data_IF_548226144634
#
_entry.id   IF_548226144634
#
_cell.length_a   1.000
_cell.length_b   1.000
_cell.length_c   1.000
_cell.angle_alpha   90.00
_cell.angle_beta   90.00
_cell.angle_gamma   90.00
#
_symmetry.space_group_name_H-M   'P 1'
#
loop_
_entity.id
_entity.type
_entity.pdbx_description
1 polymer ?
#
# COMPACT_ATOMS: atom_id res chain seq x y z
N UNK A 1 16.32 19.42 29.48
CA UNK A 1 16.88 19.27 31.20
C UNK A 1 16.53 17.98 31.53
N UNK A 2 17.79 17.28 32.25
CA UNK A 2 17.69 15.86 32.47
C UNK A 2 16.76 15.47 33.50
N UNK A 3 16.50 14.49 33.93
CA UNK A 3 16.55 13.97 35.06
C UNK A 3 16.02 12.28 35.24
N UNK A 4 17.36 11.35 35.18
CA UNK A 4 17.51 10.30 35.09
C UNK A 4 16.64 10.12 36.51
N UNK A 5 16.35 9.11 37.28
CA UNK A 5 16.11 8.20 38.66
C UNK A 5 16.29 7.10 38.36
N UNK A 6 17.21 7.07 38.78
CA UNK A 6 17.98 5.21 39.45
C UNK A 6 17.46 4.96 41.16
N UNK A 7 16.45 3.69 40.93
CA UNK A 7 16.77 3.07 42.81
C UNK A 7 16.64 1.95 42.64
N UNK A 8 18.47 1.97 43.39
CA UNK A 8 18.49 0.22 43.75
C UNK A 8 18.05 0.46 45.26
N UNK A 9 17.37 -1.14 45.13
CA UNK A 9 17.05 -1.66 46.60
C UNK A 9 17.41 -3.26 46.84
N UNK A 10 18.25 -3.33 47.46
CA UNK A 10 18.75 -4.91 47.62
C UNK A 10 18.00 -5.06 48.84
N UNK A 11 17.45 -6.50 49.09
CA UNK A 11 16.95 -6.93 50.35
C UNK A 11 17.01 -8.76 49.81
N UNK A 12 17.80 -9.26 51.40
CA UNK A 12 18.12 -10.22 51.37
C UNK A 12 17.30 -11.68 51.40
N UNK A 13 17.47 -13.13 50.72
CA UNK A 13 17.40 -14.53 51.78
C UNK A 13 15.67 -14.87 52.24
N UNK A 14 15.50 -16.25 51.90
CA UNK A 14 14.73 -17.43 52.60
C UNK A 14 14.55 -18.47 51.66
N UNK A 15 15.39 -19.73 51.80
CA UNK A 15 15.27 -21.04 50.81
C UNK A 15 14.16 -21.32 51.95
N UNK A 16 13.56 -21.75 50.60
CA UNK A 16 12.42 -22.66 51.42
C UNK A 16 12.42 -24.10 49.75
N UNK A 17 12.83 -25.22 50.26
CA UNK A 17 13.03 -26.47 49.26
C UNK A 17 11.37 -26.64 49.63
N UNK A 18 10.69 -27.10 48.37
CA UNK A 18 9.85 -27.81 47.90
C UNK A 18 10.13 -28.55 46.64
N UNK A 19 10.61 -29.99 46.59
CA UNK A 19 10.27 -31.09 45.55
C UNK A 19 9.09 -30.88 44.75
N UNK A 20 8.70 -30.30 44.01
CA UNK A 20 7.31 -30.35 43.50
C UNK A 20 8.07 -31.10 41.96
N UNK A 21 7.78 -32.50 41.58
CA UNK A 21 7.91 -32.86 40.04
C UNK A 21 7.23 -32.07 39.09
N UNK A 22 7.42 -30.97 38.78
CA UNK A 22 7.07 -29.92 37.60
C UNK A 22 7.27 -31.12 36.35
N UNK A 23 6.31 -31.42 35.06
CA UNK A 23 6.66 -32.04 34.09
C UNK A 23 6.77 -30.08 33.33
N UNK A 24 7.56 -30.20 32.66
CA UNK A 24 8.02 -29.17 32.08
C UNK A 24 6.84 -29.68 30.73
N UNK A 25 6.01 -28.91 30.61
CA UNK A 25 5.01 -28.87 29.72
C UNK A 25 6.21 -28.15 28.43
N UNK A 26 7.34 -28.69 27.92
CA UNK A 26 8.06 -28.18 26.63
C UNK A 26 6.54 -27.84 25.71
N UNK A 27 6.77 -26.28 25.87
CA UNK A 27 6.46 -25.26 25.05
C UNK A 27 7.53 -25.39 24.20
N UNK A 28 6.94 -26.53 23.39
CA UNK A 28 7.74 -25.90 21.73
C UNK A 28 6.97 -25.06 21.45
N UNK A 29 7.46 -23.73 21.33
CA UNK A 29 7.08 -22.81 20.10
C UNK A 29 8.02 -23.56 18.78
N UNK A 30 6.73 -24.58 18.44
CA UNK A 30 7.41 -25.03 17.00
C UNK A 30 7.18 -23.66 16.10
N UNK A 31 8.10 -23.37 15.60
CA UNK A 31 8.36 -22.67 14.63
C UNK A 31 8.00 -23.21 13.43
N UNK A 32 7.00 -23.83 13.42
CA UNK A 32 6.29 -24.51 12.54
C UNK A 32 6.03 -23.81 11.69
N UNK A 33 6.69 -23.55 10.10
CA UNK A 33 7.39 -22.59 9.08
C UNK A 33 5.83 -22.99 8.64
N UNK A 34 4.60 -22.36 8.40
CA UNK A 34 3.17 -22.73 7.74
C UNK A 34 3.54 -22.17 6.68
N UNK A 35 3.37 -23.40 5.87
CA UNK A 35 3.19 -23.69 4.31
C UNK A 35 3.03 -22.79 4.12
N UNK A 36 3.92 -22.28 2.61
CA UNK A 36 3.63 -21.29 1.88
C UNK A 36 2.49 -21.22 1.16
N UNK A 37 1.37 -20.07 1.13
CA UNK A 37 0.70 -20.00 0.50
C UNK A 37 0.41 -19.42 -0.74
N UNK A 38 0.36 -19.58 -2.13
CA UNK A 38 0.11 -18.81 -3.21
C UNK A 38 -1.47 -17.66 -3.67
N UNK A 39 -1.34 -16.55 -3.88
CA UNK A 39 -2.93 -16.16 -4.10
C UNK A 39 -2.65 -15.37 -5.82
N UNK A 40 -3.52 -15.62 -6.27
CA UNK A 40 -4.04 -14.85 -7.31
C UNK A 40 -4.71 -13.75 -6.86
N UNK A 41 -4.02 -12.33 -7.18
CA UNK A 41 -4.79 -11.74 -6.86
C UNK A 41 -5.30 -10.70 -8.65
N UNK A 42 -6.04 -10.37 -8.87
CA UNK A 42 -6.73 -9.78 -10.31
C UNK A 42 -6.79 -8.58 -9.71
N UNK A 43 -6.36 -7.40 -10.48
CA UNK A 43 -6.88 -5.88 -10.24
C UNK A 43 -7.58 -5.65 -11.03
N UNK A 44 -8.51 -4.73 -11.22
CA UNK A 44 -9.33 -4.19 -12.03
C UNK A 44 -9.26 -2.83 -12.11
N UNK A 45 -8.97 -2.18 -13.06
CA UNK A 45 -9.43 -0.75 -13.40
C UNK A 45 -10.90 0.07 -13.63
N UNK A 46 -11.31 0.53 -12.77
CA UNK A 46 -12.86 0.38 -12.94
C UNK A 46 -13.48 2.12 -13.51
N UNK A 47 -12.08 2.98 -13.44
CA UNK A 47 -12.47 4.02 -13.95
C UNK A 47 -12.78 4.12 -14.98
N UNK A 48 -13.59 4.81 -15.84
CA UNK A 48 -14.28 5.52 -17.25
C UNK A 48 -13.65 5.30 -18.46
N UNK A 49 -13.54 4.70 -19.50
CA UNK A 49 -12.97 4.34 -20.52
C UNK A 49 -12.37 5.41 -20.80
N UNK A 50 -13.27 6.88 -20.63
CA UNK A 50 -12.47 7.85 -21.60
C UNK A 50 -12.54 8.32 -22.90
N UNK A 51 -12.59 9.10 -23.34
CA UNK A 51 -12.47 9.41 -25.36
C UNK A 51 -10.73 9.09 -25.33
N UNK A 52 -10.60 7.56 -25.72
CA UNK A 52 -9.47 6.98 -26.50
C UNK A 52 -8.56 6.30 -25.54
N UNK A 53 -7.77 5.61 -25.71
CA UNK A 53 -6.45 4.74 -25.25
C UNK A 53 -5.41 5.56 -24.65
N UNK A 54 -5.35 5.88 -23.23
CA UNK A 54 -5.42 4.46 -22.34
C UNK A 54 -7.17 4.48 -21.43
N UNK A 55 -7.50 5.60 -21.71
CA UNK A 55 -8.54 5.82 -20.69
C UNK A 55 -9.14 7.22 -19.92
N UNK A 56 -9.70 7.91 -18.65
CA UNK A 56 -9.84 8.39 -18.09
C UNK A 56 -8.36 8.68 -17.14
N UNK A 57 -8.51 7.35 -16.22
CA UNK A 57 -7.40 7.31 -15.43
C UNK A 57 -6.91 5.81 -15.43
N UNK A 58 -5.77 6.10 -16.51
CA UNK A 58 -4.82 4.26 -16.18
C UNK A 58 -4.23 4.15 -14.47
N UNK A 59 -4.06 3.09 -14.28
CA UNK A 59 -3.43 2.64 -13.07
C UNK A 59 -1.96 2.72 -13.60
N UNK A 60 -0.90 2.93 -13.02
CA UNK A 60 0.15 2.85 -12.58
C UNK A 60 0.80 1.13 -12.40
N UNK A 61 1.66 1.03 -12.98
CA UNK A 61 2.25 -0.51 -12.42
C UNK A 61 2.24 -0.92 -11.26
N UNK A 62 1.42 -1.33 -10.30
CA UNK A 62 1.25 -1.70 -9.10
C UNK A 62 1.86 -2.40 -8.23
N UNK A 63 2.83 -1.49 -7.44
CA UNK A 63 3.40 -2.46 -5.75
C UNK A 63 2.45 -3.02 -4.90
N UNK A 64 3.08 -4.30 -4.93
CA UNK A 64 2.58 -5.06 -4.16
C UNK A 64 3.69 -5.09 -2.75
N UNK A 65 3.41 -5.39 -1.60
CA UNK A 65 3.72 -5.20 -0.23
C UNK A 65 3.29 -6.58 0.87
N UNK A 66 3.95 -7.87 0.65
CA UNK A 66 3.90 -9.00 0.97
C UNK A 66 4.35 -8.74 2.83
N UNK A 67 3.84 -8.59 3.88
CA UNK A 67 4.09 -8.04 5.07
C UNK A 67 3.57 -9.03 6.65
N UNK A 68 3.72 -8.22 7.30
CA UNK A 68 2.92 -8.99 8.85
C UNK A 68 2.28 -7.57 9.78
N UNK A 69 1.63 -8.07 10.31
CA UNK A 69 0.46 -7.22 10.97
C UNK A 69 1.39 -5.84 11.55
N UNK A 70 2.56 -5.90 11.68
CA UNK A 70 3.39 -4.74 12.46
C UNK A 70 3.95 -4.06 11.45
N UNK A 71 3.92 -4.06 9.90
CA UNK A 71 4.57 -2.96 8.84
C UNK A 71 3.34 -2.27 8.48
N UNK A 72 3.40 -1.03 8.13
CA UNK A 72 2.39 -0.27 7.93
C UNK A 72 3.27 0.23 6.48
N UNK A 73 2.81 0.33 5.64
CA UNK A 73 3.05 1.18 3.66
C UNK A 73 2.54 2.63 4.04
N UNK A 74 1.18 2.08 4.20
CA UNK A 74 0.43 3.91 4.57
C UNK A 74 -0.73 3.34 5.35
N UNK A 75 -0.97 4.90 5.33
CA UNK A 75 -3.33 4.71 6.29
C UNK A 75 -3.66 6.19 6.08
N UNK A 76 -5.00 6.00 6.17
CA UNK A 76 -5.25 7.82 5.69
C UNK A 76 -5.04 8.03 7.14
N UNK A 77 -4.90 9.44 7.21
CA UNK A 77 -5.01 10.15 7.99
C UNK A 77 -2.96 10.63 8.28
N UNK A 78 -2.46 9.66 7.83
CA UNK A 78 -0.63 9.92 7.94
C UNK A 78 -0.35 10.91 7.09
N UNK A 79 0.95 11.08 7.04
CA UNK A 79 1.59 11.83 5.94
C UNK A 79 2.34 10.97 5.15
N UNK A 80 2.32 10.89 3.56
CA UNK A 80 2.78 10.08 2.74
C UNK A 80 4.43 10.03 2.68
N UNK A 81 4.80 8.82 3.11
CA UNK A 81 5.79 8.51 3.36
C UNK A 81 6.82 9.28 1.57
N UNK A 82 7.88 9.42 1.85
CA UNK A 82 8.29 9.60 0.08
C UNK A 82 8.06 8.64 -1.00
N UNK A 83 8.21 7.07 -0.50
CA UNK A 83 8.08 6.15 -1.45
C UNK A 83 7.08 5.99 -1.76
N UNK A 84 5.93 6.57 -0.39
CA UNK A 84 4.28 6.60 -1.53
C UNK A 84 4.26 8.11 -2.22
N UNK A 85 4.71 8.74 -1.78
CA UNK A 85 4.75 10.24 -2.84
C UNK A 85 5.04 10.05 -4.20
N UNK A 86 6.41 9.18 -4.43
CA UNK A 86 7.13 9.32 -5.26
C UNK A 86 6.11 7.89 -6.23
N UNK A 87 5.59 7.20 -5.46
CA UNK A 87 4.31 6.25 -6.25
C UNK A 87 3.28 7.48 -6.94
N UNK A 88 2.94 7.98 -6.21
CA UNK A 88 1.57 8.60 -6.17
C UNK A 88 1.64 10.22 -7.52
N UNK A 89 3.08 10.34 -7.59
CA UNK A 89 2.98 11.67 -8.32
C UNK A 89 3.57 11.16 -9.77
N UNK A 90 4.31 9.97 -9.57
CA UNK A 90 5.28 9.80 -11.05
C UNK A 90 5.34 8.57 -10.94
N UNK A 91 4.43 7.51 -10.25
CA UNK A 91 4.09 6.29 -10.55
C UNK A 91 5.88 5.51 -10.46
N UNK A 92 6.54 6.15 -9.34
CA UNK A 92 7.93 5.58 -9.02
C UNK A 92 7.87 4.76 -7.87
N UNK A 93 7.86 3.54 -8.30
CA UNK A 93 8.53 2.34 -7.27
C UNK A 93 9.17 1.88 -7.28
N UNK A 94 10.26 2.48 -7.16
CA UNK A 94 11.71 2.18 -6.98
C UNK A 94 12.15 2.23 -5.52
N UNK A 95 11.78 3.94 -5.01
CA UNK A 95 12.03 4.29 -3.98
C UNK A 95 11.37 3.13 -2.47
N UNK A 96 10.30 2.63 -2.65
CA UNK A 96 9.74 1.26 -1.93
C UNK A 96 10.27 0.27 -2.39
N UNK A 97 10.19 -0.16 -3.13
CA UNK A 97 10.69 -1.57 -3.54
C UNK A 97 12.25 -1.46 -3.20
N UNK A 98 13.11 -0.43 -2.97
CA UNK A 98 14.44 -0.25 -2.18
C UNK A 98 14.50 -0.44 -0.86
N UNK A 99 13.41 0.32 -0.38
CA UNK A 99 13.39 0.89 1.24
C UNK A 99 12.53 -0.16 2.27
N UNK A 100 11.22 -0.97 1.38
CA UNK A 100 10.75 -2.13 2.43
C UNK A 100 11.40 -2.98 2.64
N UNK A 101 12.30 -4.06 1.25
CA UNK A 101 12.90 -5.02 1.89
C UNK A 101 13.87 -5.02 2.83
N UNK A 102 14.60 -3.83 3.57
CA UNK A 102 15.58 -3.85 5.02
C UNK A 102 14.16 -3.51 6.46
N UNK A 103 13.36 -4.15 5.43
CA UNK A 103 12.42 -4.04 7.53
C UNK A 103 12.34 -5.47 7.66
N UNK A 104 12.04 -5.91 9.19
CA UNK A 104 12.40 -7.02 9.19
C UNK A 104 10.53 -7.73 9.44
N UNK A 105 9.75 -6.95 9.07
CA UNK A 105 7.98 -7.54 9.32
C UNK A 105 7.70 -7.51 7.74
N UNK A 106 8.63 -7.06 6.79
CA UNK A 106 8.59 -7.27 5.19
C UNK A 106 8.98 -8.12 4.85
N UNK A 107 8.29 -9.24 3.83
CA UNK A 107 8.99 -10.51 3.58
C UNK A 107 8.89 -10.33 1.74
N UNK A 108 8.28 -9.81 1.08
CA UNK A 108 8.31 -9.58 -0.43
C UNK A 108 8.00 -7.87 -0.79
N UNK A 109 8.58 -7.48 -1.41
CA UNK A 109 7.69 -5.99 -2.30
C UNK A 109 8.55 -6.68 -3.70
N UNK A 110 7.28 -6.30 -4.35
CA UNK A 110 7.66 -6.44 -6.33
C UNK A 110 7.03 -5.63 -7.05
N UNK A 111 7.24 -4.84 -8.42
CA UNK A 111 6.48 -4.15 -8.93
C UNK A 111 5.84 -5.13 -9.83
N UNK A 112 4.22 -4.95 -10.22
CA UNK A 112 3.22 -5.68 -11.01
C UNK A 112 3.91 -5.75 -12.31
N UNK A 113 4.06 -6.85 -13.15
CA UNK A 113 4.26 -7.16 -14.24
C UNK A 113 3.64 -6.54 -15.55
N UNK A 114 4.03 -6.02 -16.58
CA UNK A 114 2.68 -5.74 -17.83
C UNK A 114 2.61 -4.48 -17.71
N UNK A 115 3.02 -2.97 -17.38
CA UNK A 115 3.29 -1.78 -17.27
C UNK A 115 1.46 -1.28 -16.72
N UNK A 116 1.39 -0.58 -16.88
CA UNK A 116 -0.30 0.17 -16.76
C UNK A 116 -1.33 -0.40 -16.85
N UNK A 117 -2.20 -0.60 -15.90
CA UNK A 117 -3.30 -0.89 -15.91
C UNK A 117 -4.68 -0.15 -16.94
N UNK A 118 -5.19 -0.15 -18.21
CA UNK A 118 -6.18 1.07 -18.59
C UNK A 118 -7.25 0.87 -17.91
N UNK A 119 -7.88 2.16 -18.33
CA UNK A 119 -9.41 2.43 -17.68
C UNK A 119 -10.36 1.17 -18.61
N UNK A 120 -11.14 0.23 -17.65
CA UNK A 120 -11.84 -1.05 -17.62
C UNK A 120 -11.27 -2.16 -17.76
N UNK A 121 -9.63 -2.26 -17.62
CA UNK A 121 -9.02 -3.26 -17.99
C UNK A 121 -9.12 -4.28 -16.66
N UNK A 122 -8.26 -5.63 -16.65
CA UNK A 122 -8.14 -6.19 -15.51
C UNK A 122 -6.48 -6.89 -15.96
N UNK A 123 -6.17 -6.72 -14.73
CA UNK A 123 -4.54 -8.02 -14.58
C UNK A 123 -4.41 -8.81 -13.95
N UNK A 124 -3.96 -10.24 -14.01
CA UNK A 124 -4.09 -11.19 -12.61
C UNK A 124 -2.20 -11.10 -12.21
N UNK A 125 -1.97 -10.94 -11.44
CA UNK A 125 -0.82 -11.29 -10.28
C UNK A 125 -0.61 -12.49 -9.37
N UNK A 126 0.32 -13.07 -9.00
CA UNK A 126 0.75 -13.80 -7.95
C UNK A 126 1.07 -13.30 -6.73
N UNK A 127 1.13 -13.90 -5.47
CA UNK A 127 1.31 -13.31 -4.15
C UNK A 127 1.56 -14.49 -3.21
N UNK A 128 2.68 -14.39 -2.80
CA UNK A 128 2.91 -15.52 -1.84
C UNK A 128 2.96 -14.94 -0.03
N UNK A 129 2.57 -15.87 0.32
CA UNK A 129 2.55 -15.50 2.30
C UNK A 129 2.89 -16.81 2.66
N UNK A 130 3.53 -16.15 3.69
CA UNK A 130 3.70 -17.33 4.83
C UNK A 130 4.26 -17.03 6.58
N UNK A 131 3.68 -17.70 6.76
CA UNK A 131 3.78 -17.56 8.69
C UNK A 131 3.08 -16.36 9.40
N UNK A 132 3.65 -15.50 9.65
CA UNK A 132 3.21 -13.82 10.52
C UNK A 132 3.25 -12.98 9.08
N UNK A 133 3.74 -13.19 7.75
CA UNK A 133 3.67 -12.44 6.33
C UNK A 133 2.53 -12.83 5.79
N UNK A 134 1.34 -12.51 6.10
CA UNK A 134 -0.06 -12.92 5.71
C UNK A 134 -0.74 -11.64 5.69
N UNK A 135 -0.11 -10.46 5.24
CA UNK A 135 -0.66 -9.20 4.70
C UNK A 135 -0.80 -8.53 3.56
N UNK A 136 -1.30 -8.10 3.00
CA UNK A 136 -1.14 -7.40 1.63
C UNK A 136 -1.08 -5.97 1.77
N UNK A 137 -0.17 -5.03 1.22
CA UNK A 137 -0.76 -4.10 0.80
C UNK A 137 -0.48 -4.04 -0.41
N UNK A 138 -1.30 -2.84 -1.16
CA UNK A 138 -0.95 -2.54 -2.87
C UNK A 138 -1.52 -1.25 -2.89
N UNK A 139 -0.54 -0.52 -3.48
CA UNK A 139 -0.44 1.25 -4.34
C UNK A 139 0.01 0.91 -5.76
N UNK A 140 -1.16 1.70 -6.03
CA UNK A 140 -0.75 2.40 -7.79
C UNK A 140 -1.51 3.67 -8.14
N UNK A 141 -0.94 4.07 -8.86
CA UNK A 141 -1.24 5.58 -8.75
C UNK A 141 -2.35 5.60 -10.21
N UNK A 142 -3.22 6.74 -9.67
CA UNK A 142 -4.10 6.99 -11.04
C UNK A 142 -3.19 7.97 -11.52
N UNK A 143 -2.95 7.89 -12.88
CA UNK A 143 -1.70 8.80 -13.56
C UNK A 143 -1.96 9.97 -14.11
N UNK A 144 -3.17 10.34 -14.05
CA UNK A 144 -3.47 11.47 -14.97
C UNK A 144 -4.07 12.10 -13.58
N UNK A 145 -3.27 11.83 -12.91
CA UNK A 145 -3.67 13.08 -11.59
C UNK A 145 -2.10 14.16 -11.04
N UNK A 146 -2.46 14.96 -10.32
CA UNK A 146 -0.96 15.36 -9.27
C UNK A 146 -0.31 13.92 -8.90
N UNK A 147 -0.90 13.74 -7.61
CA UNK A 147 -0.61 12.87 -6.70
C UNK A 147 -2.06 11.61 -6.27
N UNK A 148 -2.96 11.71 -7.30
CA UNK A 148 -3.87 10.35 -6.84
C UNK A 148 -3.48 8.70 -7.01
N UNK A 149 -3.04 7.97 -5.80
CA UNK A 149 -3.65 6.50 -5.63
C UNK A 149 -4.63 5.72 -5.26
N UNK A 150 -4.46 4.75 -5.07
CA UNK A 150 -5.43 3.72 -4.73
C UNK A 150 -4.81 2.26 -4.45
N UNK A 151 -5.36 1.70 -3.49
CA UNK A 151 -4.82 0.10 -3.24
C UNK A 151 -5.47 -0.19 -2.04
N UNK A 152 -4.49 -1.39 -1.42
CA UNK A 152 -5.22 -1.83 -0.05
C UNK A 152 -4.43 -1.48 0.86
N UNK A 153 -4.80 -1.05 1.97
CA UNK A 153 -3.75 -0.86 3.51
C UNK A 153 -3.93 -2.33 4.50
N UNK A 154 -2.55 -2.77 4.50
CA UNK A 154 -2.56 -4.12 5.37
C UNK A 154 -3.66 -5.01 5.17
N UNK A 155 -4.20 -5.62 4.17
CA UNK A 155 -5.26 -6.37 4.20
C UNK A 155 -4.76 -7.70 4.81
N UNK A 156 -5.44 -8.55 5.35
CA UNK A 156 -5.35 -9.78 5.76
C UNK A 156 -5.58 -11.04 5.16
N UNK A 157 -4.80 -11.94 4.37
CA UNK A 157 -5.15 -12.77 3.51
C UNK A 157 -5.19 -14.38 3.73
N UNK A 158 -6.63 -14.58 4.07
CA UNK A 158 -7.55 -16.13 4.89
C UNK A 158 -8.19 -16.80 4.30
N UNK A 159 -8.45 -17.69 4.61
CA UNK A 159 -9.04 -18.25 4.19
C UNK A 159 -9.05 -18.74 2.50
N UNK A 160 -10.17 -18.63 1.79
CA UNK A 160 -10.18 -18.98 0.34
C UNK A 160 -9.72 -17.51 -0.52
N UNK A 161 -9.87 -16.15 0.09
CA UNK A 161 -9.77 -14.76 -0.31
C UNK A 161 -11.33 -14.13 -0.41
N UNK A 162 -11.30 -13.22 -1.31
CA UNK A 162 -12.53 -12.41 -1.49
C UNK A 162 -12.32 -11.25 -2.58
N UNK A 163 -12.87 -10.71 -2.99
CA UNK A 163 -13.55 -9.07 -3.30
C UNK A 163 -13.67 -8.14 -2.71
N UNK A 164 -12.43 -7.30 -3.56
CA UNK A 164 -12.67 -6.00 -2.31
C UNK A 164 -12.59 -4.64 -3.18
N UNK A 165 -13.06 -3.61 -3.10
CA UNK A 165 -12.83 -2.17 -4.13
C UNK A 165 -12.78 -0.90 -3.07
N UNK A 166 -11.96 -0.53 -4.04
CA UNK A 166 -10.83 0.76 -2.75
C UNK A 166 -11.36 1.93 -4.18
N UNK A 167 -11.20 2.99 -3.18
CA UNK A 167 -11.64 4.29 -3.90
C UNK A 167 -10.44 5.09 -4.00
N UNK A 168 -10.30 6.42 -4.72
CA UNK A 168 -9.00 7.14 -5.01
C UNK A 168 -8.78 7.87 -3.42
N UNK A 169 -7.89 7.90 -2.99
CA UNK A 169 -6.86 8.68 -2.17
C UNK A 169 -6.09 9.70 -2.98
N UNK A 170 -6.05 11.04 -1.97
CA UNK A 170 -5.09 11.95 -2.52
C UNK A 170 -3.67 11.65 -1.20
N UNK A 171 -2.49 11.67 -2.09
CA UNK A 171 -1.39 11.52 -1.01
C UNK A 171 -0.81 12.81 0.03
N UNK A 172 -1.67 14.01 -0.22
CA UNK A 172 -1.47 14.81 0.35
C UNK A 172 0.06 15.40 0.11
N UNK A 173 0.72 14.93 -0.65
CA UNK A 173 2.27 15.37 -1.44
C UNK A 173 2.43 16.20 -2.30
N UNK A 174 1.25 17.10 -3.08
CA UNK A 174 1.37 18.28 -4.35
C UNK A 174 -0.25 18.54 -3.71
N UNK A 175 -0.42 19.67 -4.39
CA UNK A 175 -1.80 20.09 -4.74
C UNK A 175 -2.54 19.95 -5.86
N UNK A 176 -3.89 19.54 -5.97
CA UNK A 176 -4.54 19.24 -6.48
C UNK A 176 -5.01 20.50 -7.47
N UNK A 177 -4.22 21.05 -7.93
CA UNK A 177 -4.16 22.04 -9.02
C UNK A 177 -4.48 21.80 -10.49
N UNK A 178 -4.88 20.67 -11.03
CA UNK A 178 -5.28 20.03 -12.21
C UNK A 178 -4.58 20.52 -13.60
N UNK A 179 -3.36 21.01 -13.11
CA UNK A 179 -2.33 22.01 -14.58
C UNK A 179 -2.02 20.88 -14.97
N UNK A 180 -2.02 20.91 -16.45
CA UNK A 180 -1.31 19.89 -17.13
C UNK A 180 0.13 19.68 -17.03
N UNK A 181 0.63 21.03 -16.54
CA UNK A 181 2.52 21.04 -16.23
C UNK A 181 2.84 20.55 -15.11
N UNK A 182 1.93 19.96 -14.74
CA UNK A 182 2.10 19.16 -12.88
C UNK A 182 1.89 17.30 -13.11
N UNK A 183 1.04 17.57 -14.24
CA UNK A 183 0.85 15.88 -14.41
C UNK A 183 1.43 15.11 -15.47
N UNK A 184 2.02 13.32 -14.72
CA UNK A 184 3.12 13.11 -15.66
C UNK A 184 2.46 11.79 -16.58
N UNK A 185 1.16 11.76 -16.59
CA UNK A 185 0.10 10.68 -16.85
C UNK A 185 0.46 11.36 -18.81
N UNK A 186 -0.14 10.24 -19.20
CA UNK A 186 -0.32 9.89 -21.05
C UNK A 186 -0.98 11.48 -21.08
N UNK A 187 -2.06 11.70 -20.49
CA UNK A 187 -2.77 13.35 -20.79
C UNK A 187 -2.24 14.00 -21.29
N UNK A 188 -0.84 14.70 -20.19
CA UNK A 188 0.19 16.00 -20.31
C UNK A 188 1.75 15.51 -20.13
N UNK A 189 2.12 14.22 -19.87
CA UNK A 189 3.52 14.11 -19.64
C UNK A 189 4.23 15.36 -19.47
N UNK A 190 4.23 15.72 -18.09
CA UNK A 190 4.99 16.24 -17.45
C UNK A 190 5.50 15.56 -16.00
N UNK A 191 6.43 14.34 -16.28
CA UNK A 191 6.77 14.14 -14.92
C UNK A 191 7.79 14.59 -14.31
N UNK A 192 8.00 14.53 -12.63
CA UNK A 192 9.07 15.32 -12.23
C UNK A 192 8.79 16.92 -11.81
N UNK A 193 7.88 17.59 -11.99
CA UNK A 193 7.20 18.91 -12.08
C UNK A 193 6.60 18.85 -10.73
N UNK A 194 6.38 19.20 -9.68
CA UNK A 194 5.54 19.07 -8.64
C UNK A 194 5.40 20.76 -7.70
N UNK A 195 3.98 20.54 -7.27
CA UNK A 195 3.26 21.49 -6.38
C UNK A 195 2.99 21.41 -4.86
N UNK A 196 4.48 21.23 -3.72
CA UNK A 196 3.99 20.52 -3.04
C UNK A 196 2.92 21.03 -1.82
N UNK A 197 2.02 20.81 -1.05
CA UNK A 197 0.91 20.69 -0.42
C UNK A 197 1.25 20.23 1.18
N UNK A 198 1.59 19.10 1.50
CA UNK A 198 2.39 18.69 2.58
C UNK A 198 0.84 18.38 3.94
N UNK A 199 -0.02 17.87 2.82
CA UNK A 199 -0.96 17.18 3.70
C UNK A 199 -1.48 15.97 4.14
N UNK A 200 -1.91 15.34 4.79
CA UNK A 200 -2.17 13.89 4.74
C UNK A 200 -2.95 13.28 3.85
N UNK A 201 -3.09 12.13 3.76
CA UNK A 201 -3.51 10.85 3.08
C UNK A 201 -5.33 11.29 3.41
N UNK A 202 -5.62 10.96 2.39
CA UNK A 202 -7.18 11.34 2.62
C UNK A 202 -8.26 10.85 1.62
N UNK A 203 -9.57 11.20 1.22
CA UNK A 203 -10.05 10.86 0.27
C UNK A 203 -9.85 12.00 -0.79
N UNK A 204 -9.90 11.39 -2.27
CA UNK A 204 -9.74 12.33 -3.33
C UNK A 204 -11.10 12.81 -3.60
N UNK A 205 -11.07 14.24 -4.01
CA UNK A 205 -12.37 14.78 -4.53
C UNK A 205 -12.40 14.76 -5.70
N UNK A 206 -11.58 13.88 -6.65
CA UNK A 206 -12.18 13.74 -8.31
C UNK A 206 -11.37 14.80 -9.25
N UNK A 207 -11.73 14.85 -10.49
CA UNK A 207 -11.44 16.10 -11.17
C UNK A 207 -11.95 17.76 -11.20
N UNK A 208 -11.82 17.96 -11.37
CA UNK A 208 -13.06 19.34 -10.57
C UNK A 208 -13.62 20.28 -11.74
N UNK A 209 -11.69 20.46 -12.69
CA UNK A 209 -11.72 21.47 -13.99
C UNK A 209 -11.22 22.57 -12.88
N UNK A 210 -10.39 22.91 -12.20
CA UNK A 210 -9.68 23.85 -11.29
C UNK A 210 -8.41 24.24 -12.30
N UNK A 211 -7.99 23.05 -13.24
CA UNK A 211 -6.93 23.87 -13.93
C UNK A 211 -7.04 23.09 -14.92
N UNK A 212 -6.16 22.60 -15.78
CA UNK A 212 -6.72 22.17 -17.82
C UNK A 212 -7.11 20.74 -18.06
N UNK A 213 -7.06 19.79 -16.32
CA UNK A 213 -7.78 18.68 -16.83
C UNK A 213 -9.60 19.13 -16.74
N UNK A 214 -10.60 18.02 -17.89
CA UNK A 214 -12.54 18.21 -17.94
C UNK A 214 -12.39 17.32 -17.17
N UNK A 215 -13.66 17.53 -16.00
CA UNK A 215 -13.92 16.69 -15.69
C UNK A 215 -14.46 15.35 -16.23
N UNK A 216 -15.45 16.08 -17.56
CA UNK A 216 -16.03 15.06 -18.28
C UNK A 216 -14.67 14.22 -19.28
N UNK A 217 -13.81 14.50 -18.86
CA UNK A 217 -13.11 12.84 -19.56
C UNK A 217 -11.90 12.47 -18.57
N UNK A 218 -11.49 12.84 -17.72
CA UNK A 218 -10.60 12.63 -16.25
C UNK A 218 -11.45 12.43 -15.49
N UNK A 219 -12.44 12.58 -14.58
CA UNK A 219 -13.35 12.38 -13.48
C UNK A 219 -13.47 10.87 -13.50
N UNK A 220 -13.78 10.63 -12.32
CA UNK A 220 -14.50 9.20 -12.43
C UNK A 220 -15.40 9.00 -10.86
N UNK A 221 -15.96 7.74 -10.70
CA UNK A 221 -16.85 7.65 -9.13
C UNK A 221 -16.34 6.47 -9.11
N UNK A 222 -16.18 6.59 -7.70
CA UNK A 222 -15.73 6.01 -6.96
C UNK A 222 -16.76 4.34 -6.46
N UNK A 223 -16.39 3.11 -6.42
CA UNK A 223 -14.89 2.45 -6.38
C UNK A 223 -13.95 2.48 -7.47
N UNK A 224 -13.08 3.24 -7.78
CA UNK A 224 -11.85 3.17 -8.82
C UNK A 224 -11.38 1.83 -9.28
N UNK A 225 -11.09 0.94 -8.14
CA UNK A 225 -11.00 -0.73 -8.30
C UNK A 225 -11.41 -1.66 -7.67
N UNK A 226 -11.34 -2.32 -8.45
CA UNK A 226 -11.76 -3.74 -8.00
C UNK A 226 -10.41 -4.87 -7.76
N UNK A 227 -10.29 -5.44 -6.75
CA UNK A 227 -9.35 -6.34 -6.12
C UNK A 227 -10.13 -7.74 -5.81
N UNK A 228 -9.80 -8.58 -7.09
CA UNK A 228 -10.34 -10.42 -6.73
C UNK A 228 -8.78 -10.87 -6.25
N UNK A 229 -9.32 -11.65 -4.61
CA UNK A 229 -8.15 -12.48 -3.81
C UNK A 229 -8.67 -14.03 -4.37
N UNK A 230 -7.87 -14.79 -5.10
CA UNK A 230 -8.52 -16.44 -4.69
C UNK A 230 -7.21 -17.30 -4.37
N UNK A 231 -7.21 -18.18 -2.97
CA UNK A 231 -6.45 -18.60 -2.99
C UNK A 231 -6.38 -20.40 -4.33
N UNK A 232 -5.00 -20.01 -4.24
CA UNK A 232 -4.41 -20.96 -5.26
C UNK A 232 -4.21 -22.64 -4.77
#
# INVERSE_FOLDING_TARGET
MNRILLVLLAGLAGAALLTGSATADDDNDDDGGSAAKTWQVTVSNLTPPGPGAPGSQPLSPPLFVVHSGKADVWSVGDIASHGLAAIAEDANNAVLESALPTLPDVKTVFTGAGGPIPSGQSRAFTVETSGKFNRLSLVTMLVNTNDAFTGLDSLRLQGRGGTHTTIAYDAGSERNNELASHIPGPCCNNPFVRDPEGAVIRMHGGITGVGDLSPGTYDWSDPVVRIDIVRG
#
